data_IF_769821625139
#
_entry.id   IF_769821625139
#
_cell.length_a   1.000
_cell.length_b   1.000
_cell.length_c   1.000
_cell.angle_alpha   90.00
_cell.angle_beta   90.00
_cell.angle_gamma   90.00
#
_symmetry.space_group_name_H-M   'P 1'
#
loop_
_entity.id
_entity.type
_entity.pdbx_description
1 polymer ?
#
# COMPACT_ATOMS: atom_id res chain seq x y z
N UNK A 1 57.77 -32.78 47.79
CA UNK A 1 58.53 -33.19 46.56
C UNK A 1 58.84 -31.63 46.13
N UNK A 2 59.91 -31.57 45.99
CA UNK A 2 60.51 -29.56 45.71
C UNK A 2 61.02 -29.43 43.99
N UNK A 3 61.65 -28.40 43.46
CA UNK A 3 61.96 -27.76 42.30
C UNK A 3 61.12 -26.98 41.73
N UNK A 4 61.64 -25.73 41.43
CA UNK A 4 62.73 -25.29 40.98
C UNK A 4 62.79 -23.70 41.17
N UNK A 5 63.99 -22.96 41.84
CA UNK A 5 64.22 -21.33 40.92
C UNK A 5 65.13 -21.92 39.56
N UNK A 6 65.03 -20.61 39.02
CA UNK A 6 65.96 -20.06 38.66
C UNK A 6 65.40 -18.74 38.33
N UNK A 7 67.05 -18.10 37.90
CA UNK A 7 67.61 -16.62 38.61
C UNK A 7 67.25 -15.95 37.30
N UNK A 8 67.38 -14.48 36.99
CA UNK A 8 67.42 -13.76 35.92
C UNK A 8 69.18 -13.32 35.25
N UNK A 9 69.39 -12.99 34.36
CA UNK A 9 70.32 -12.55 33.59
C UNK A 9 70.23 -11.81 32.25
N UNK A 10 71.13 -10.14 32.35
CA UNK A 10 70.94 -8.94 31.92
C UNK A 10 70.98 -9.19 30.44
N UNK A 11 70.65 -8.16 29.53
CA UNK A 11 71.11 -7.18 28.52
C UNK A 11 72.14 -7.72 27.53
N UNK A 12 72.13 -7.52 26.64
CA UNK A 12 73.25 -7.18 25.61
C UNK A 12 72.49 -6.34 24.30
N UNK A 13 73.16 -5.67 23.84
CA UNK A 13 72.86 -4.36 22.63
C UNK A 13 73.55 -4.69 21.24
N UNK A 14 72.22 -4.30 20.50
CA UNK A 14 72.74 -4.61 18.79
C UNK A 14 71.59 -4.17 17.70
N UNK A 15 72.14 -2.38 17.10
CA UNK A 15 70.98 -1.80 16.44
C UNK A 15 71.79 -2.42 14.68
N UNK A 16 70.44 -2.22 13.82
CA UNK A 16 70.40 -2.32 12.55
C UNK A 16 69.12 -1.84 12.39
N UNK A 17 68.74 -0.75 11.48
CA UNK A 17 68.36 -0.04 9.77
C UNK A 17 67.86 -0.60 9.54
N UNK A 18 66.26 -0.53 9.55
CA UNK A 18 65.64 -0.40 7.89
C UNK A 18 64.28 0.47 8.16
N UNK A 19 65.09 2.21 8.44
CA UNK A 19 64.23 2.95 8.42
C UNK A 19 63.63 3.69 6.81
N UNK A 20 63.12 2.96 6.33
CA UNK A 20 62.58 3.53 4.80
C UNK A 20 61.35 3.06 4.21
N UNK A 21 60.71 2.22 4.85
CA UNK A 21 59.11 1.65 4.08
C UNK A 21 58.02 2.10 4.87
N UNK A 22 57.50 2.95 5.61
CA UNK A 22 56.83 2.62 6.62
C UNK A 22 55.50 4.39 5.88
N UNK A 23 55.47 4.77 4.79
CA UNK A 23 54.89 6.13 4.79
C UNK A 23 53.63 6.55 3.66
N UNK A 24 53.23 4.88 3.35
CA UNK A 24 51.89 5.14 2.51
C UNK A 24 50.68 4.80 3.58
N UNK A 25 50.41 5.75 4.46
CA UNK A 25 48.65 5.55 4.74
C UNK A 25 47.76 5.58 3.66
N UNK A 26 47.75 4.21 3.59
CA UNK A 26 46.22 4.22 2.42
C UNK A 26 44.79 4.96 3.32
N UNK A 27 44.67 6.01 2.47
CA UNK A 27 43.36 6.48 2.97
C UNK A 27 42.48 5.42 2.77
N UNK A 28 42.29 4.72 3.52
CA UNK A 28 40.45 4.12 3.46
C UNK A 28 39.85 4.45 2.27
N UNK A 29 39.68 3.40 1.12
CA UNK A 29 38.73 3.77 0.06
C UNK A 29 37.42 4.78 0.72
N UNK A 30 37.14 6.17 0.31
CA UNK A 30 35.96 6.80 1.00
C UNK A 30 34.79 5.77 0.87
N UNK A 31 33.75 5.43 2.12
CA UNK A 31 32.79 4.53 2.27
C UNK A 31 31.93 5.68 1.22
N UNK A 32 31.22 5.03 0.51
CA UNK A 32 30.30 6.03 -0.10
C UNK A 32 29.54 6.77 0.53
N UNK A 33 29.68 8.48 0.10
CA UNK A 33 28.88 9.02 0.38
C UNK A 33 27.63 8.79 0.50
N UNK A 34 26.65 8.16 1.03
CA UNK A 34 25.32 7.89 1.26
C UNK A 34 24.34 9.21 0.86
N UNK A 35 24.06 9.61 -0.12
CA UNK A 35 23.29 11.43 -0.47
C UNK A 35 21.90 11.02 0.66
N UNK A 36 21.99 12.40 0.69
CA UNK A 36 21.44 12.37 2.05
C UNK A 36 19.59 12.00 1.66
N UNK A 37 18.96 11.55 2.57
CA UNK A 37 17.68 11.12 1.98
C UNK A 37 16.77 12.32 1.90
N UNK A 38 16.11 12.63 0.87
CA UNK A 38 15.38 12.99 0.46
C UNK A 38 13.91 13.97 0.96
N UNK A 39 14.14 15.08 0.87
CA UNK A 39 13.36 16.42 1.51
C UNK A 39 12.09 16.19 1.73
N UNK A 40 11.23 16.32 3.10
CA UNK A 40 10.16 16.37 2.99
C UNK A 40 9.05 16.91 1.77
N UNK A 41 9.55 18.00 1.63
CA UNK A 41 8.90 18.70 0.08
C UNK A 41 8.86 18.49 -0.90
N UNK A 42 9.89 17.68 -1.21
CA UNK A 42 10.41 17.02 -2.35
C UNK A 42 9.85 15.78 -2.94
N UNK A 43 9.22 15.06 -1.66
CA UNK A 43 8.41 13.81 -1.28
C UNK A 43 6.86 14.11 -1.52
N UNK A 44 6.44 15.48 -1.32
CA UNK A 44 5.18 15.68 -1.40
C UNK A 44 5.05 16.00 -2.74
N UNK A 45 5.64 16.43 -3.06
CA UNK A 45 5.83 17.47 -5.12
C UNK A 45 5.89 16.24 -5.58
N UNK A 46 6.33 15.15 -5.04
CA UNK A 46 6.67 13.35 -5.89
C UNK A 46 5.24 12.84 -5.97
N UNK A 47 4.74 13.04 -5.23
CA UNK A 47 3.69 12.78 -4.56
C UNK A 47 1.84 13.12 -5.33
N UNK A 48 2.49 14.20 -5.23
CA UNK A 48 0.99 15.76 -6.23
C UNK A 48 1.12 15.15 -7.46
N UNK A 49 2.77 14.92 -8.28
CA UNK A 49 2.62 14.60 -9.48
C UNK A 49 1.93 13.45 -9.98
N UNK A 50 2.60 12.16 -9.10
CA UNK A 50 2.04 10.70 -9.43
C UNK A 50 0.56 11.11 -9.45
N UNK A 51 0.25 11.71 -8.40
CA UNK A 51 -1.49 11.91 -8.72
C UNK A 51 -2.15 12.36 -9.56
N UNK A 52 -1.62 13.34 -9.80
CA UNK A 52 -2.18 14.20 -11.03
C UNK A 52 -1.53 13.57 -12.52
N UNK A 53 -0.95 12.75 -12.79
CA UNK A 53 -0.56 12.29 -13.72
C UNK A 53 -1.04 10.66 -13.68
N UNK A 54 -2.18 10.47 -12.86
CA UNK A 54 -2.69 9.23 -12.85
C UNK A 54 -4.08 9.44 -13.73
N UNK A 55 -3.86 8.75 -14.69
CA UNK A 55 -5.09 8.56 -15.55
C UNK A 55 -6.38 8.42 -15.11
N UNK A 56 -7.02 7.47 -13.75
CA UNK A 56 -8.39 7.68 -13.01
C UNK A 56 -8.21 8.97 -12.75
N UNK A 57 -7.53 10.04 -12.28
CA UNK A 57 -7.78 11.46 -11.82
C UNK A 57 -8.37 11.61 -13.05
N UNK A 58 -7.41 11.81 -13.80
CA UNK A 58 -8.22 12.10 -15.34
C UNK A 58 -8.87 12.26 -15.95
N UNK A 59 -9.66 10.99 -15.87
CA UNK A 59 -10.77 10.38 -16.62
C UNK A 59 -11.86 10.58 -15.79
N UNK A 60 -11.87 10.87 -14.24
CA UNK A 60 -12.86 11.04 -13.65
C UNK A 60 -13.20 12.55 -13.76
N UNK A 61 -12.33 13.61 -13.83
CA UNK A 61 -12.57 14.83 -14.41
C UNK A 61 -13.22 15.17 -15.39
N UNK A 62 -12.51 14.11 -17.09
CA UNK A 62 -13.58 14.00 -17.99
C UNK A 62 -14.51 13.71 -17.75
N UNK A 63 -14.77 12.88 -17.18
CA UNK A 63 -16.27 12.44 -17.10
C UNK A 63 -16.76 12.62 -16.36
N UNK A 64 -16.74 13.67 -15.31
CA UNK A 64 -17.34 14.51 -14.44
C UNK A 64 -18.14 13.13 -13.17
N UNK A 65 -17.57 12.56 -13.11
CA UNK A 65 -17.50 11.30 -11.91
C UNK A 65 -17.49 12.03 -10.52
N UNK A 66 -18.14 11.37 -9.72
CA UNK A 66 -18.40 11.91 -8.22
C UNK A 66 -16.69 10.77 -7.32
N UNK A 67 -15.91 10.28 -8.27
CA UNK A 67 -14.81 8.99 -7.36
C UNK A 67 -13.57 10.04 -6.87
N UNK A 68 -13.60 11.41 -6.80
CA UNK A 68 -12.86 12.25 -6.69
C UNK A 68 -13.07 13.04 -5.10
N UNK A 69 -14.39 12.78 -4.93
CA UNK A 69 -15.01 13.16 -3.82
C UNK A 69 -14.75 11.87 -2.96
N UNK A 70 -15.09 10.51 -3.21
CA UNK A 70 -14.97 9.41 -2.61
C UNK A 70 -13.39 9.11 -2.10
N UNK A 71 -12.20 9.57 -3.18
CA UNK A 71 -10.96 9.91 -2.67
C UNK A 71 -11.08 10.56 -1.84
N UNK A 72 -11.68 11.65 -1.28
CA UNK A 72 -11.33 12.38 -0.69
C UNK A 72 -11.83 12.39 0.96
N UNK A 73 -13.52 11.49 1.17
CA UNK A 73 -13.69 10.84 2.09
C UNK A 73 -12.76 9.48 2.99
N UNK A 74 -12.18 9.19 1.63
CA UNK A 74 -11.73 7.50 1.72
C UNK A 74 -10.30 8.21 2.63
N UNK A 75 -9.57 9.06 1.58
CA UNK A 75 -8.50 10.19 3.03
C UNK A 75 -8.80 10.43 4.06
N UNK A 76 -9.76 10.92 4.65
CA UNK A 76 -10.46 11.46 5.96
C UNK A 76 -10.70 10.15 6.57
N UNK A 77 -11.22 9.38 6.24
CA UNK A 77 -11.41 8.08 7.16
C UNK A 77 -9.77 7.68 6.91
N UNK A 78 -9.31 7.17 6.24
CA UNK A 78 -7.60 6.66 6.05
C UNK A 78 -6.97 7.51 7.24
N UNK A 79 -7.18 8.65 7.08
CA UNK A 79 -6.14 9.64 8.70
C UNK A 79 -6.85 9.40 9.79
N UNK A 80 -8.11 9.11 10.23
CA UNK A 80 -9.07 8.98 11.31
C UNK A 80 -8.22 7.56 11.30
N UNK A 81 -8.43 6.57 10.86
CA UNK A 81 -7.96 5.38 10.95
C UNK A 81 -6.61 5.21 11.52
N UNK A 82 -5.39 5.72 10.65
CA UNK A 82 -4.28 5.91 11.44
C UNK A 82 -3.75 6.50 12.82
N UNK A 83 -4.91 7.63 13.22
CA UNK A 83 -4.84 8.46 14.50
C UNK A 83 -5.91 7.57 15.40
N UNK A 84 -6.53 6.50 15.22
CA UNK A 84 -6.89 5.90 16.19
C UNK A 84 -8.75 6.58 16.49
N UNK A 85 -9.26 7.51 15.46
CA UNK A 85 -10.31 8.57 15.81
C UNK A 85 -11.56 7.89 15.40
N UNK A 86 -12.76 7.64 16.26
CA UNK A 86 -13.94 7.14 16.00
C UNK A 86 -14.62 7.97 14.60
N UNK A 87 -14.49 9.08 14.84
CA UNK A 87 -14.94 9.76 13.30
C UNK A 87 -15.12 9.78 12.24
N UNK A 88 -13.49 8.94 11.70
CA UNK A 88 -13.61 8.55 10.83
C UNK A 88 -14.48 7.40 10.36
N UNK A 89 -15.71 7.18 10.92
CA UNK A 89 -16.61 6.28 10.51
C UNK A 89 -17.92 7.31 9.66
N UNK A 90 -17.73 8.43 10.28
CA UNK A 90 -18.58 9.78 9.29
C UNK A 90 -18.24 9.38 7.73
N UNK A 91 -17.07 9.55 7.88
CA UNK A 91 -16.50 9.76 6.39
C UNK A 91 -16.61 8.17 5.30
N UNK A 92 -16.80 7.31 6.36
CA UNK A 92 -16.89 5.67 5.98
C UNK A 92 -18.11 5.62 5.19
N UNK A 93 -19.21 5.88 6.15
CA UNK A 93 -20.38 6.03 6.04
C UNK A 93 -21.06 6.81 4.47
N UNK A 94 -20.64 8.10 4.65
CA UNK A 94 -20.90 8.57 3.51
C UNK A 94 -20.64 8.10 2.41
N UNK A 95 -19.27 7.61 1.96
CA UNK A 95 -18.73 7.26 0.95
C UNK A 95 -19.44 6.32 0.69
N UNK A 96 -19.67 5.02 1.60
CA UNK A 96 -20.22 3.62 1.23
C UNK A 96 -21.93 4.24 0.52
N UNK A 97 -22.45 5.28 1.14
CA UNK A 97 -24.07 5.84 0.64
C UNK A 97 -23.47 6.65 -0.93
N UNK A 98 -22.59 6.77 -1.05
CA UNK A 98 -22.52 8.02 -2.31
C UNK A 98 -22.09 6.52 -3.27
N UNK A 99 -21.41 5.67 -2.83
CA UNK A 99 -20.82 4.56 -3.47
C UNK A 99 -20.54 3.59 -2.73
N UNK A 100 -21.57 2.19 -3.53
CA UNK A 100 -21.20 0.95 -2.35
C UNK A 100 -19.62 0.07 -2.31
N UNK A 101 -19.02 0.64 -3.79
CA UNK A 101 -17.44 0.08 -3.58
C UNK A 101 -16.67 0.04 -2.64
N UNK A 102 -16.73 1.06 -1.73
CA UNK A 102 -16.12 1.52 -0.41
C UNK A 102 -16.76 0.59 0.56
N UNK A 103 -17.62 -0.29 0.05
CA UNK A 103 -18.09 -1.10 1.50
C UNK A 103 -17.56 -1.98 2.44
N UNK A 104 -16.33 -2.84 1.09
CA UNK A 104 -15.19 -3.66 1.59
C UNK A 104 -14.20 -3.19 2.80
N UNK A 105 -13.85 -1.38 2.73
CA UNK A 105 -13.32 -1.18 3.31
C UNK A 105 -14.21 -1.29 5.32
N UNK A 106 -15.19 -1.62 5.32
CA UNK A 106 -16.12 -1.43 6.57
C UNK A 106 -15.65 -2.99 7.51
N UNK A 107 -15.27 -3.41 6.52
CA UNK A 107 -14.98 -5.04 7.04
C UNK A 107 -13.52 -4.74 7.59
N UNK A 108 -12.81 -3.87 7.24
CA UNK A 108 -11.30 -3.61 7.93
C UNK A 108 -12.04 -3.15 9.67
N UNK A 109 -12.59 -2.04 9.82
CA UNK A 109 -13.40 -1.99 11.23
C UNK A 109 -13.83 -2.40 11.97
N UNK A 110 -14.61 -3.46 11.33
CA UNK A 110 -15.37 -4.95 11.85
C UNK A 110 -14.73 -5.58 12.47
N UNK A 111 -13.48 -5.83 11.63
CA UNK A 111 -12.34 -6.82 12.38
C UNK A 111 -11.84 -6.67 13.11
N UNK A 112 -11.35 -4.94 12.62
CA UNK A 112 -10.41 -5.00 14.33
C UNK A 112 -11.60 -4.31 15.70
N UNK A 113 -12.60 -4.58 15.57
CA UNK A 113 -13.86 -4.63 16.47
C UNK A 113 -13.81 -3.44 16.78
N UNK A 114 -13.90 -1.89 15.44
CA UNK A 114 -13.89 -0.83 16.24
C UNK A 114 -15.01 0.10 16.24
N UNK A 115 -16.36 -0.52 17.11
CA UNK A 115 -17.91 -0.37 16.89
C UNK A 115 -17.97 0.91 17.13
N UNK A 116 -17.50 1.76 17.83
CA UNK A 116 -17.80 3.19 17.64
C UNK A 116 -17.59 3.90 16.11
N UNK A 117 -16.22 3.18 15.49
CA UNK A 117 -16.53 4.09 13.73
C UNK A 117 -17.41 3.61 13.26
N UNK A 118 -17.74 2.11 13.52
CA UNK A 118 -18.95 1.56 12.96
C UNK A 118 -20.13 1.62 13.04
N UNK A 119 -20.84 2.25 14.59
CA UNK A 119 -21.46 3.26 14.60
C UNK A 119 -21.72 3.68 13.79
N UNK A 120 -20.82 4.99 13.71
CA UNK A 120 -20.73 6.41 12.67
C UNK A 120 -21.22 5.64 11.56
N UNK A 121 -20.39 4.90 11.16
CA UNK A 121 -20.40 4.56 9.34
C UNK A 121 -21.59 4.59 9.41
N UNK A 122 -22.43 3.57 10.18
CA UNK A 122 -23.98 3.13 9.90
C UNK A 122 -24.79 3.97 10.02
N UNK A 123 -24.41 5.32 11.17
CA UNK A 123 -25.61 6.27 11.23
C UNK A 123 -25.36 7.20 10.21
N UNK A 124 -24.40 7.54 9.79
CA UNK A 124 -23.76 8.80 8.56
C UNK A 124 -24.46 8.16 7.37
N UNK A 125 -24.23 6.93 7.33
CA UNK A 125 -24.66 6.27 5.85
C UNK A 125 -26.32 6.17 5.60
N UNK A 126 -26.67 5.48 6.86
CA UNK A 126 -28.27 5.89 6.86
C UNK A 126 -28.41 7.10 6.96
N UNK A 127 -28.27 7.85 7.82
CA UNK A 127 -28.91 9.37 7.67
C UNK A 127 -28.82 10.22 6.03
N UNK A 128 -27.44 9.65 5.26
CA UNK A 128 -27.31 10.69 4.33
C UNK A 128 -28.22 9.28 2.94
N UNK A 129 -28.56 8.42 3.12
CA UNK A 129 -29.47 7.37 2.47
C UNK A 129 -31.14 8.19 2.79
N UNK A 130 -31.36 8.16 3.72
CA UNK A 130 -32.51 8.73 4.46
C UNK A 130 -33.53 10.06 3.82
N UNK A 131 -32.35 11.05 4.13
CA UNK A 131 -32.11 12.23 3.10
C UNK A 131 -32.12 12.20 1.98
N UNK A 132 -31.30 11.59 1.24
CA UNK A 132 -30.62 11.83 -0.48
C UNK A 132 -31.28 10.95 -0.99
N UNK A 133 -32.43 9.91 -0.89
CA UNK A 133 -33.17 8.88 -1.86
C UNK A 133 -33.46 7.79 -1.19
N UNK A 134 -34.55 8.15 0.07
CA UNK A 134 -35.20 6.75 0.38
C UNK A 134 -36.29 6.22 -0.47
N UNK A 135 -36.48 6.67 -1.11
CA UNK A 135 -37.53 6.61 -2.21
C UNK A 135 -37.12 5.08 -3.44
N UNK A 136 -35.75 4.94 -3.68
CA UNK A 136 -35.03 4.32 -4.61
C UNK A 136 -34.85 3.00 -3.61
N UNK A 137 -34.87 3.44 -2.21
CA UNK A 137 -34.54 1.97 -1.43
C UNK A 137 -34.30 0.29 -2.34
N UNK A 138 -36.04 0.07 -2.41
CA UNK A 138 -36.67 -1.04 -2.12
C UNK A 138 -36.21 -1.83 -3.95
N UNK A 139 -36.29 -0.80 -4.87
CA UNK A 139 -35.54 -0.62 -6.50
C UNK A 139 -33.97 -1.09 -6.59
N UNK A 140 -33.17 -0.16 -5.43
CA UNK A 140 -32.33 -0.74 -5.29
C UNK A 140 -31.18 -2.04 -4.88
N UNK A 141 -32.53 -2.31 -3.07
CA UNK A 141 -32.13 -3.57 -2.91
C UNK A 141 -32.40 -4.79 -4.14
N UNK A 142 -33.30 -4.77 -4.37
CA UNK A 142 -34.10 -6.00 -5.53
C UNK A 142 -34.02 -5.30 -6.76
N UNK A 143 -33.24 -4.97 -7.10
CA UNK A 143 -33.41 -4.73 -8.93
C UNK A 143 -31.62 -4.34 -9.30
N UNK A 144 -31.14 -3.55 -8.52
CA UNK A 144 -30.08 -2.84 -8.86
C UNK A 144 -29.11 -3.46 -8.54
N UNK A 145 -28.67 -4.15 -7.35
CA UNK A 145 -27.73 -4.66 -6.45
C UNK A 145 -27.75 -5.96 -6.93
N UNK A 146 -28.60 -6.79 -7.27
CA UNK A 146 -28.49 -8.16 -7.97
C UNK A 146 -27.91 -8.05 -8.99
N UNK A 147 -28.13 -6.94 -10.19
CA UNK A 147 -28.04 -7.10 -11.56
C UNK A 147 -26.46 -6.20 -11.29
N UNK A 148 -26.64 -5.70 -10.58
CA UNK A 148 -24.56 -4.59 -10.44
C UNK A 148 -23.91 -6.03 -9.99
N UNK A 149 -24.11 -7.09 -9.11
CA UNK A 149 -23.51 -7.77 -8.47
C UNK A 149 -23.39 -9.06 -9.39
N UNK A 150 -24.26 -9.04 -10.32
CA UNK A 150 -23.84 -10.34 -11.12
C UNK A 150 -22.62 -10.22 -12.47
N UNK A 151 -21.89 -8.91 -12.03
CA UNK A 151 -20.88 -9.14 -12.69
C UNK A 151 -21.06 -8.55 -14.74
N UNK A 152 -19.96 -8.39 -15.16
CA UNK A 152 -19.88 -8.58 -16.50
C UNK A 152 -18.48 -8.21 -17.22
N UNK A 153 -18.29 -9.13 -18.72
CA UNK A 153 -16.85 -9.40 -19.00
C UNK A 153 -16.51 -8.08 -19.93
N UNK A 154 -17.59 -7.01 -20.06
CA UNK A 154 -17.32 -5.78 -20.37
C UNK A 154 -16.13 -5.08 -20.49
N UNK A 155 -15.05 -4.48 -21.33
CA UNK A 155 -13.69 -4.33 -21.43
C UNK A 155 -13.10 -3.62 -19.90
N UNK A 156 -14.14 -2.63 -20.40
CA UNK A 156 -13.70 -1.82 -18.65
C UNK A 156 -14.27 -2.37 -17.07
N UNK A 157 -14.53 -3.55 -17.39
CA UNK A 157 -14.27 -4.56 -16.18
C UNK A 157 -13.04 -4.97 -15.48
N UNK A 158 -12.35 -4.28 -15.04
CA UNK A 158 -10.65 -4.48 -14.01
C UNK A 158 -10.89 -5.37 -12.83
N UNK A 159 -11.89 -6.06 -12.72
CA UNK A 159 -12.01 -6.98 -11.23
C UNK A 159 -11.78 -8.49 -11.86
N UNK A 160 -11.44 -8.67 -10.88
CA UNK A 160 -11.15 -10.30 -11.61
C UNK A 160 -12.46 -11.07 -11.85
N UNK A 161 -13.46 -10.79 -11.84
CA UNK A 161 -14.84 -10.90 -12.27
C UNK A 161 -14.96 -10.33 -13.88
N UNK A 162 -14.84 -9.65 -14.50
CA UNK A 162 -14.32 -9.14 -15.66
C UNK A 162 -13.61 -10.06 -16.34
N UNK A 163 -12.53 -10.28 -16.19
CA UNK A 163 -11.30 -11.53 -17.13
C UNK A 163 -12.09 -12.70 -17.13
N UNK A 164 -12.46 -13.08 -15.70
CA UNK A 164 -12.71 -14.72 -15.98
C UNK A 164 -14.73 -14.66 -16.57
N UNK A 165 -15.07 -13.68 -16.34
CA UNK A 165 -16.34 -13.41 -17.67
C UNK A 165 -15.40 -13.49 -19.22
N UNK A 166 -14.81 -12.64 -19.36
CA UNK A 166 -14.25 -12.67 -20.83
C UNK A 166 -13.67 -14.62 -20.87
N UNK A 167 -12.86 -14.88 -20.23
CA UNK A 167 -12.60 -16.55 -20.55
C UNK A 167 -13.24 -17.43 -20.77
N UNK A 168 -14.95 -17.49 -19.47
CA UNK A 168 -15.67 -18.08 -19.85
C UNK A 168 -16.79 -18.05 -21.47
N UNK A 169 -17.01 -16.56 -21.52
CA UNK A 169 -17.52 -15.69 -22.74
C UNK A 169 -17.04 -14.86 -23.55
N UNK A 170 -15.90 -15.52 -24.24
CA UNK A 170 -15.09 -14.02 -24.86
C UNK A 170 -16.21 -12.58 -25.47
N UNK A 171 -17.01 -13.19 -26.00
CA UNK A 171 -18.26 -11.95 -26.14
C UNK A 171 -18.85 -10.93 -25.76
N UNK A 172 -18.28 -11.24 -24.26
CA UNK A 172 -18.77 -9.95 -23.41
C UNK A 172 -17.93 -9.31 -23.53
N UNK A 173 -16.80 -8.71 -24.32
CA UNK A 173 -15.58 -8.15 -24.43
C UNK A 173 -16.37 -6.45 -24.74
N UNK A 174 -17.18 -6.84 -25.80
CA UNK A 174 -18.11 -5.43 -26.14
C UNK A 174 -19.31 -5.34 -25.70
N UNK A 175 -19.90 -6.31 -24.57
CA UNK A 175 -21.18 -6.05 -24.61
C UNK A 175 -21.50 -6.48 -22.84
N UNK A 176 -21.97 -5.35 -21.96
CA UNK A 176 -22.26 -5.26 -21.25
C UNK A 176 -23.68 -6.63 -20.79
N UNK A 177 -23.34 -7.70 -20.62
CA UNK A 177 -24.08 -8.65 -20.10
C UNK A 177 -23.51 -9.29 -18.82
N UNK A 178 -24.77 -9.63 -18.27
CA UNK A 178 -24.01 -10.36 -16.93
C UNK A 178 -23.64 -12.02 -16.89
N UNK A 179 -22.71 -11.81 -15.61
CA UNK A 179 -21.63 -12.99 -15.90
C UNK A 179 -22.22 -14.52 -15.54
N UNK A 180 -21.83 -15.68 -16.74
CA UNK A 180 -22.04 -16.58 -16.60
C UNK A 180 -21.80 -17.29 -14.86
N UNK A 181 -22.93 -18.40 -14.23
CA UNK A 181 -22.90 -18.89 -13.17
C UNK A 181 -21.46 -19.33 -12.66
N UNK A 182 -20.87 -20.25 -13.92
CA UNK A 182 -19.67 -20.69 -13.30
C UNK A 182 -18.42 -19.54 -13.24
N UNK A 183 -18.35 -18.68 -14.10
CA UNK A 183 -17.71 -17.18 -14.06
C UNK A 183 -18.23 -16.30 -12.52
N UNK A 184 -19.29 -16.74 -12.31
CA UNK A 184 -19.99 -16.00 -10.73
C UNK A 184 -18.81 -16.77 -9.62
N UNK A 185 -19.24 -17.82 -10.21
CA UNK A 185 -18.57 -19.15 -8.48
C UNK A 185 -17.42 -18.87 -8.21
N UNK A 186 -16.65 -18.91 -9.32
CA UNK A 186 -15.24 -18.67 -9.30
C UNK A 186 -14.46 -17.16 -8.50
N UNK A 187 -15.60 -16.38 -9.48
CA UNK A 187 -15.13 -14.50 -8.69
C UNK A 187 -15.80 -14.65 -7.50
N UNK A 188 -16.15 -15.53 -6.74
CA UNK A 188 -16.57 -15.17 -5.07
C UNK A 188 -15.55 -15.89 -4.77
N UNK A 189 -15.21 -17.35 -5.64
CA UNK A 189 -13.78 -18.03 -4.64
C UNK A 189 -12.47 -16.92 -4.52
N UNK A 190 -12.43 -16.31 -5.83
CA UNK A 190 -11.08 -15.39 -5.73
C UNK A 190 -11.64 -14.37 -4.45
N UNK A 191 -12.50 -13.82 -4.69
CA UNK A 191 -13.02 -12.87 -3.23
C UNK A 191 -12.69 -13.08 -2.29
N UNK A 192 -13.23 -14.03 -1.34
CA UNK A 192 -13.04 -14.94 -0.40
C UNK A 192 -11.48 -14.68 -0.27
N UNK A 193 -10.46 -15.92 -0.92
CA UNK A 193 -9.33 -16.19 -1.03
C UNK A 193 -8.33 -14.84 -0.63
N UNK A 194 -8.73 -13.84 -1.29
CA UNK A 194 -8.21 -12.36 -1.39
C UNK A 194 -8.83 -11.82 -0.09
N UNK A 195 -9.77 -12.00 0.00
CA UNK A 195 -9.76 -11.59 1.97
C UNK A 195 -9.24 -12.40 2.91
N UNK A 196 -9.54 -14.07 3.24
CA UNK A 196 -8.59 -14.88 3.78
C UNK A 196 -6.96 -14.13 3.75
N UNK A 197 -6.67 -13.69 2.78
CA UNK A 197 -4.96 -14.09 2.38
C UNK A 197 -4.85 -12.33 3.16
N UNK A 198 -5.23 -11.59 3.06
CA UNK A 198 -5.34 -9.99 3.05
C UNK A 198 -5.20 -10.18 4.78
N UNK A 199 -6.83 -10.46 5.60
CA UNK A 199 -6.39 -10.14 6.97
C UNK A 199 -6.01 -11.32 7.64
N UNK A 200 -5.22 -12.29 6.65
CA UNK A 200 -4.34 -13.13 7.61
C UNK A 200 -2.82 -12.55 7.46
N UNK A 201 -2.44 -11.70 6.52
CA UNK A 201 -1.22 -10.93 6.42
C UNK A 201 -1.43 -9.46 7.33
N UNK A 202 -2.58 -9.11 7.48
CA UNK A 202 -2.50 -7.47 8.43
C UNK A 202 -2.59 -7.72 9.83
N UNK A 203 -2.81 -9.28 9.93
CA UNK A 203 -3.00 -9.21 11.44
C UNK A 203 -1.68 -9.21 11.89
N UNK A 204 -0.78 -9.63 11.63
CA UNK A 204 0.41 -9.45 11.84
C UNK A 204 1.28 -7.90 12.30
N UNK A 205 0.78 -6.77 11.49
CA UNK A 205 1.53 -5.59 11.40
C UNK A 205 0.69 -4.77 12.71
N UNK A 206 1.39 -3.98 13.39
CA UNK A 206 0.94 -2.85 13.93
C UNK A 206 0.79 -1.63 13.08
N UNK A 207 1.43 -1.65 12.24
CA UNK A 207 1.39 -0.14 11.15
C UNK A 207 -0.14 -0.19 10.44
N UNK A 208 -1.14 1.03 11.21
CA UNK A 208 -2.15 1.17 10.64
C UNK A 208 -2.59 1.56 9.32
N UNK A 209 -1.35 1.92 8.79
CA UNK A 209 -1.30 3.05 7.76
C UNK A 209 -1.35 1.87 6.32
N UNK A 210 -0.59 1.06 6.33
CA UNK A 210 -0.04 -0.37 5.75
C UNK A 210 -1.24 -1.21 5.84
N UNK A 211 -2.12 -1.33 7.25
CA UNK A 211 -3.14 -2.21 7.10
C UNK A 211 -4.41 -1.84 6.57
N UNK A 212 -4.52 -0.16 6.42
CA UNK A 212 -5.66 0.32 5.85
C UNK A 212 -5.45 0.03 4.24
N UNK A 213 -3.92 0.53 3.60
CA UNK A 213 -3.79 0.54 2.30
C UNK A 213 -3.87 -1.09 2.00
N UNK A 214 -3.92 -2.22 2.57
CA UNK A 214 -3.66 -3.11 2.14
C UNK A 214 -5.42 -4.01 1.77
N UNK A 215 -5.96 -2.96 2.66
CA UNK A 215 -7.95 -3.59 2.50
C UNK A 215 -7.78 -2.48 1.32
N UNK A 216 -7.91 -1.65 1.18
CA UNK A 216 -7.81 -0.53 -0.34
C UNK A 216 -7.45 -1.08 -1.35
N UNK A 217 -6.26 -1.63 -1.62
CA UNK A 217 -6.18 -2.66 -2.61
C UNK A 217 -6.24 -3.69 -2.80
N UNK A 218 -7.36 -4.09 -1.80
CA UNK A 218 -7.95 -5.62 -2.09
C UNK A 218 -9.46 -5.20 -2.56
N UNK A 219 -9.97 -4.02 -2.75
CA UNK A 219 -11.14 -3.70 -2.82
C UNK A 219 -11.65 -4.09 -4.30
N UNK A 220 -10.70 -3.60 -5.12
CA UNK A 220 -11.46 -3.85 -6.72
C UNK A 220 -11.20 -5.75 -6.58
N UNK A 221 -10.45 -6.02 -6.27
CA UNK A 221 -10.12 -7.41 -6.48
C UNK A 221 -11.33 -8.27 -5.79
N UNK A 222 -12.27 -7.79 -4.82
CA UNK A 222 -13.17 -8.15 -4.39
C UNK A 222 -14.28 -8.46 -4.77
N UNK A 223 -14.55 -7.03 -5.96
CA UNK A 223 -16.02 -6.65 -6.58
C UNK A 223 -16.20 -7.29 -7.62
N UNK A 224 -17.18 -7.61 -7.61
CA UNK A 224 -17.47 -8.19 -8.93
C UNK A 224 -17.38 -7.31 -10.28
N UNK A 225 -17.45 -5.97 -9.86
CA UNK A 225 -16.96 -4.62 -10.69
C UNK A 225 -16.26 -3.75 -10.65
N UNK A 226 -15.27 -3.29 -11.53
CA UNK A 226 -14.11 -2.16 -11.25
C UNK A 226 -14.38 -1.35 -12.41
N UNK A 227 -14.56 -0.40 -13.12
CA UNK A 227 -14.20 0.58 -13.80
C UNK A 227 -12.90 0.83 -13.85
N UNK A 228 -12.65 2.07 -14.82
CA UNK A 228 -11.25 2.53 -14.75
C UNK A 228 -11.37 4.00 -13.60
N UNK A 229 -12.24 4.70 -13.81
CA UNK A 229 -12.57 5.46 -12.75
C UNK A 229 -12.96 5.19 -11.42
N UNK A 230 -12.98 4.18 -11.22
CA UNK A 230 -12.93 3.51 -9.66
C UNK A 230 -11.58 3.43 -9.29
N UNK A 231 -10.70 2.90 -10.10
CA UNK A 231 -9.35 2.94 -9.47
C UNK A 231 -8.69 3.95 -8.95
N UNK A 232 -9.10 4.90 -9.03
CA UNK A 232 -8.39 6.98 -8.65
C UNK A 232 -8.46 5.93 -6.90
N UNK A 233 -9.50 5.75 -6.43
CA UNK A 233 -9.03 5.12 -5.00
C UNK A 233 -7.64 4.29 -4.25
N UNK A 234 -7.11 3.50 -5.36
CA UNK A 234 -6.11 3.24 -5.31
C UNK A 234 -4.24 4.09 -5.09
N UNK A 235 -5.09 5.77 -5.64
CA UNK A 235 -3.88 6.41 -5.22
C UNK A 235 -3.76 5.92 -3.53
N UNK A 236 -4.57 5.97 -2.55
CA UNK A 236 -4.16 6.00 -0.96
C UNK A 236 -3.30 5.01 -0.72
N UNK A 237 -3.66 3.51 -1.55
CA UNK A 237 -2.37 2.42 -0.84
C UNK A 237 -0.90 2.70 -1.73
N UNK A 238 -0.90 3.48 -3.11
CA UNK A 238 0.57 3.97 -3.49
C UNK A 238 0.90 5.28 -3.11
N UNK A 239 -0.02 6.63 -2.52
CA UNK A 239 0.83 6.95 -1.59
C UNK A 239 1.51 6.40 -0.24
N UNK A 240 0.41 5.39 0.37
CA UNK A 240 0.98 5.00 1.16
C UNK A 240 2.27 4.15 1.23
N UNK A 241 2.40 3.38 0.11
CA UNK A 241 3.48 2.50 -0.38
C UNK A 241 4.80 3.08 -1.02
N UNK A 242 4.67 4.32 -1.39
CA UNK A 242 5.68 5.31 -1.59
C UNK A 242 6.57 5.88 -0.46
N UNK A 243 5.67 6.71 0.21
CA UNK A 243 5.95 7.00 1.64
C UNK A 243 6.79 6.39 2.36
N UNK A 244 6.37 4.70 2.36
CA UNK A 244 6.94 3.68 2.42
C UNK A 244 8.48 3.12 2.44
N UNK A 245 8.32 3.17 1.29
CA UNK A 245 9.27 2.49 0.67
C UNK A 245 10.91 3.42 0.46
N UNK A 246 10.23 4.68 0.63
CA UNK A 246 11.34 5.69 -0.17
C UNK A 246 12.40 5.71 0.81
N UNK A 247 11.95 5.91 1.99
CA UNK A 247 13.19 6.04 3.36
C UNK A 247 13.82 4.65 3.59
N UNK A 248 13.24 3.30 2.87
CA UNK A 248 13.35 2.17 2.87
C UNK A 248 14.89 1.98 1.91
N UNK A 249 14.17 2.25 0.97
CA UNK A 249 14.92 1.58 -0.22
C UNK A 249 14.60 0.84 -1.05
N UNK A 250 13.55 0.39 -0.59
CA UNK A 250 12.64 -0.82 -1.24
C UNK A 250 12.27 -0.35 -2.37
N UNK A 251 13.09 -0.74 -3.14
CA UNK A 251 12.65 -1.30 -4.88
C UNK A 251 12.14 -2.22 -5.07
N UNK A 252 11.69 -3.10 -4.62
CA UNK A 252 10.95 -4.26 -4.92
C UNK A 252 9.53 -3.71 -4.85
N UNK A 253 8.78 -2.91 -3.63
CA UNK A 253 7.82 -2.04 -3.47
C UNK A 253 8.00 -0.85 -4.46
N UNK A 254 8.84 -0.42 -4.53
CA UNK A 254 8.61 0.98 -5.48
C UNK A 254 8.25 0.55 -7.17
N UNK A 255 8.71 -1.30 -7.36
CA UNK A 255 8.38 -1.29 -8.68
C UNK A 255 7.12 -2.21 -8.93
N UNK A 256 6.75 -2.86 -7.89
CA UNK A 256 5.51 -2.81 -7.96
C UNK A 256 4.60 -1.85 -8.37
N UNK A 257 4.80 -0.59 -7.25
CA UNK A 257 3.95 0.28 -7.31
C UNK A 257 4.18 1.25 -8.40
N UNK A 258 5.30 1.45 -8.93
CA UNK A 258 5.52 1.86 -10.58
C UNK A 258 4.31 0.89 -11.89
N UNK A 259 4.94 0.01 -11.32
CA UNK A 259 4.29 -0.87 -12.45
C UNK A 259 2.39 -1.04 -12.80
N UNK A 260 2.15 -1.33 -11.36
CA UNK A 260 0.61 -1.27 -10.86
C UNK A 260 0.13 -0.35 -11.83
N UNK A 261 0.68 1.28 -11.73
CA UNK A 261 0.63 2.66 -11.88
C UNK A 261 0.35 2.78 -13.34
N UNK A 262 1.42 1.98 -13.83
CA UNK A 262 1.63 2.28 -15.35
C UNK A 262 0.22 1.56 -15.94
N UNK A 263 0.19 0.44 -16.03
CA UNK A 263 -1.00 -0.70 -15.75
C UNK A 263 -2.20 -0.31 -16.10
N UNK A 264 -2.73 0.37 -14.62
CA UNK A 264 -3.72 0.72 -14.18
C UNK A 264 -4.07 2.05 -15.33
N UNK A 265 -3.16 3.22 -15.35
CA UNK A 265 -3.03 4.34 -15.69
C UNK A 265 -3.13 4.33 -17.27
N UNK A 266 -1.52 4.90 -17.79
CA UNK A 266 -1.15 4.80 -19.14
C UNK A 266 -1.62 3.76 -20.00
N UNK A 267 -1.43 2.59 -19.73
CA UNK A 267 -2.21 0.95 -20.62
C UNK A 267 -3.63 1.07 -20.36
N UNK A 268 -4.67 1.84 -19.89
CA UNK A 268 -5.53 1.45 -19.85
C UNK A 268 -6.08 2.60 -20.71
N UNK A 269 -5.79 4.40 -20.76
CA UNK A 269 -5.45 5.22 -21.55
C UNK A 269 -5.35 5.03 -23.46
N UNK A 270 -4.50 3.76 -23.12
CA UNK A 270 -3.59 3.08 -24.47
C UNK A 270 -4.97 2.69 -24.79
N UNK A 271 -5.62 1.80 -24.26
CA UNK A 271 -6.73 1.03 -24.60
C UNK A 271 -8.01 1.95 -24.87
N UNK A 272 -8.51 2.88 -24.36
CA UNK A 272 -9.64 4.02 -24.45
C UNK A 272 -9.04 4.14 -26.19
N UNK A 273 -7.84 4.87 -26.36
CA UNK A 273 -7.07 5.51 -27.90
C UNK A 273 -7.71 4.84 -28.59
N UNK A 274 -7.16 3.38 -28.29
CA UNK A 274 -7.34 2.57 -29.55
C UNK A 274 -8.52 2.38 -29.99
N UNK A 275 -9.86 1.97 -28.93
CA UNK A 275 -11.04 1.72 -29.22
C UNK A 275 -11.64 3.69 -29.93
N UNK A 276 -11.30 4.36 -29.18
CA UNK A 276 -11.93 5.74 -30.23
C UNK A 276 -11.30 5.49 -31.33
N UNK A 277 -9.97 5.19 -32.06
CA UNK A 277 -9.50 4.83 -33.43
C UNK A 277 -10.09 4.32 -34.02
N UNK A 278 -10.89 3.32 -33.58
CA UNK A 278 -11.84 2.48 -34.62
C UNK A 278 -10.82 1.17 -34.47
N UNK A 279 -9.69 0.81 -33.62
CA UNK A 279 -9.24 -0.39 -34.08
C UNK A 279 -9.48 -1.58 -33.72
N UNK A 280 -9.68 -2.61 -34.39
CA UNK A 280 -10.61 -3.89 -34.27
C UNK A 280 -9.56 -4.98 -33.86
N UNK A 281 -8.31 -5.18 -33.65
CA UNK A 281 -7.69 -6.40 -32.85
C UNK A 281 -7.97 -6.48 -31.71
N UNK A 282 -8.85 -7.71 -31.50
CA UNK A 282 -9.74 -7.95 -30.14
C UNK A 282 -8.79 -8.55 -29.36
N UNK A 283 -7.78 -9.26 -30.33
CA UNK A 283 -6.51 -9.82 -29.11
C UNK A 283 -5.87 -8.91 -28.17
N UNK A 284 -5.57 -7.81 -29.14
CA UNK A 284 -4.72 -6.42 -28.56
C UNK A 284 -5.54 -5.43 -27.77
N UNK A 285 -6.79 -5.56 -27.92
CA UNK A 285 -7.72 -4.74 -26.65
C UNK A 285 -7.95 -5.47 -25.82
N UNK A 286 -7.86 -6.82 -25.55
CA UNK A 286 -8.03 -7.82 -24.81
C UNK A 286 -6.55 -7.73 -24.19
N UNK A 287 -5.76 -8.05 -23.90
CA UNK A 287 -4.42 -8.12 -23.68
C UNK A 287 -4.49 -6.64 -22.58
N UNK A 288 -4.75 -5.97 -23.41
CA UNK A 288 -4.90 -4.04 -22.77
C UNK A 288 -5.71 -4.11 -21.52
N UNK A 289 -6.87 -4.32 -21.59
CA UNK A 289 -7.94 -4.75 -20.65
C UNK A 289 -7.66 -5.59 -19.59
N UNK A 290 -7.05 -6.44 -20.00
CA UNK A 290 -6.39 -7.27 -18.83
C UNK A 290 -5.53 -6.22 -18.03
N UNK A 291 -4.65 -5.89 -18.22
CA UNK A 291 -3.50 -5.08 -17.64
C UNK A 291 -4.02 -4.37 -16.94
N UNK A 292 -4.71 -3.74 -16.45
CA UNK A 292 -5.57 -3.61 -14.87
C UNK A 292 -5.65 -4.71 -13.93
N UNK A 293 -6.33 -5.43 -14.44
CA UNK A 293 -6.14 -6.38 -12.93
C UNK A 293 -5.25 -6.92 -12.77
N UNK A 294 -3.73 -7.09 -13.62
CA UNK A 294 -2.45 -7.31 -13.11
C UNK A 294 -1.95 -6.35 -12.34
N UNK A 295 -2.79 -4.94 -12.75
CA UNK A 295 -1.83 -3.95 -12.17
C UNK A 295 -2.36 -4.03 -10.83
N UNK A 296 -3.94 -3.97 -10.47
CA UNK A 296 -4.69 -4.07 -9.53
C UNK A 296 -3.88 -5.31 -7.78
N UNK A 297 -3.30 -6.20 -8.77
CA UNK A 297 -3.04 -7.23 -8.04
C UNK A 297 -1.84 -7.05 -8.07
N UNK A 298 -0.53 -6.73 -8.51
CA UNK A 298 0.44 -5.67 -8.35
C UNK A 298 0.62 -5.11 -7.28
N UNK A 299 -0.50 -3.62 -7.15
CA UNK A 299 -0.68 -3.19 -5.57
C UNK A 299 -1.11 -3.79 -4.61
N UNK A 300 -1.72 -4.41 -4.76
CA UNK A 300 -2.53 -5.52 -3.58
C UNK A 300 -0.94 -6.37 -3.12
N UNK A 301 0.15 -6.86 -3.92
CA UNK A 301 0.69 -7.67 -3.44
C UNK A 301 2.01 -6.93 -2.91
N UNK A 302 1.89 -5.63 -3.50
CA UNK A 302 2.80 -4.92 -2.36
C UNK A 302 2.58 -4.55 -1.38
N UNK A 303 1.58 -4.37 -1.02
CA UNK A 303 0.59 -3.74 0.20
C UNK A 303 1.25 -5.02 1.00
N UNK A 304 1.22 -6.15 0.66
CA UNK A 304 1.02 -7.52 1.38
C UNK A 304 2.60 -7.55 1.87
N UNK A 305 3.52 -7.30 0.70
CA UNK A 305 5.27 -7.80 0.52
C UNK A 305 5.18 -6.54 2.09
N UNK A 306 4.97 -5.16 1.61
CA UNK A 306 5.44 -3.98 2.79
C UNK A 306 4.69 -4.45 4.15
N UNK A 307 3.68 -5.15 4.10
CA UNK A 307 2.48 -5.16 5.72
C UNK A 307 3.66 -6.68 6.45
N UNK A 308 4.23 -7.76 5.47
CA UNK A 308 5.37 -8.85 6.04
C UNK A 308 6.40 -8.06 6.39
N UNK A 309 7.32 -7.31 5.93
CA UNK A 309 8.61 -7.22 6.17
C UNK A 309 8.34 -5.71 7.44
N UNK A 310 7.36 -4.82 7.43
CA UNK A 310 7.30 -3.69 8.83
C UNK A 310 7.39 -4.94 9.97
N UNK A 311 6.75 -6.29 9.57
CA UNK A 311 6.10 -6.81 11.04
C UNK A 311 7.12 -7.83 11.41
N UNK A 312 7.84 -7.77 10.41
CA UNK A 312 8.78 -9.10 10.40
C UNK A 312 10.48 -8.16 11.50
N UNK A 313 9.94 -6.60 11.48
CA UNK A 313 11.53 -6.29 11.55
C UNK A 313 12.86 -6.44 11.20
N UNK A 314 12.58 -6.55 9.51
CA UNK A 314 13.63 -6.92 8.76
C UNK A 314 14.24 -5.62 8.19
N UNK A 315 13.65 -4.49 8.55
CA UNK A 315 14.48 -3.19 8.82
C UNK A 315 15.36 -3.02 8.96
N UNK A 316 16.65 -2.71 8.56
CA UNK A 316 17.52 -2.41 7.98
C UNK A 316 17.39 -1.07 9.51
N UNK A 317 16.31 -0.20 8.91
CA UNK A 317 16.13 1.02 9.87
C UNK A 317 16.15 1.15 11.14
N UNK A 318 15.00 -0.07 11.45
CA UNK A 318 14.90 -0.16 12.57
C UNK A 318 16.30 -1.04 13.82
N UNK A 319 17.09 -1.28 12.96
CA UNK A 319 18.45 -2.06 13.16
C UNK A 319 19.19 -1.30 13.69
N UNK A 320 19.81 0.27 12.97
CA UNK A 320 20.08 1.15 13.50
C UNK A 320 19.82 1.89 14.56
N UNK A 321 18.69 2.12 14.35
CA UNK A 321 18.01 2.62 15.80
C UNK A 321 18.20 2.07 16.64
N UNK A 322 17.95 0.66 17.03
CA UNK A 322 18.19 0.09 18.05
C UNK A 322 19.72 0.09 18.80
N UNK A 323 20.75 -0.18 17.56
CA UNK A 323 21.93 0.17 18.07
C UNK A 323 22.37 1.18 18.63
N UNK A 324 21.68 2.37 17.95
CA UNK A 324 21.91 3.51 18.37
C UNK A 324 21.77 4.22 19.89
N UNK A 325 20.06 3.59 19.65
CA UNK A 325 19.97 3.96 21.18
C UNK A 325 20.85 2.79 22.55
N UNK A 326 21.11 1.35 22.21
CA UNK A 326 22.07 0.87 22.75
C UNK A 326 23.19 1.41 22.90
N UNK A 327 23.74 1.83 21.79
CA UNK A 327 25.02 2.91 22.28
C UNK A 327 25.15 3.73 22.82
N UNK A 328 23.85 4.73 23.28
CA UNK A 328 23.99 6.19 23.62
C UNK A 328 23.72 5.46 25.17
N UNK A 329 22.44 4.33 25.65
CA UNK A 329 22.29 3.76 26.85
C UNK A 329 23.61 3.57 27.66
N UNK A 330 24.21 2.55 27.16
CA UNK A 330 25.85 2.44 27.39
C UNK A 330 26.51 3.87 27.74
N UNK A 331 26.21 4.72 26.87
CA UNK A 331 27.69 6.11 27.24
C UNK A 331 26.70 6.67 28.41
N UNK A 332 25.56 6.72 29.05
CA UNK A 332 25.38 7.07 30.20
C UNK A 332 25.58 6.29 31.28
N UNK A 333 25.38 5.04 31.30
CA UNK A 333 25.74 4.27 32.52
C UNK A 333 27.62 4.71 33.32
N UNK A 334 28.30 4.75 32.29
CA UNK A 334 29.49 5.16 32.31
C UNK A 334 29.79 6.67 32.63
N UNK A 335 29.27 7.27 32.87
CA UNK A 335 28.74 9.03 33.81
C UNK A 335 28.78 9.02 35.13
N UNK A 336 30.52 9.26 35.50
CA UNK A 336 31.13 9.15 36.89
C UNK A 336 29.79 9.65 38.41
N UNK A 337 29.86 9.20 39.06
CA UNK A 337 29.06 9.43 40.19
C UNK A 337 29.39 10.94 40.54
N UNK A 338 28.63 11.93 40.89
CA UNK A 338 29.13 13.21 41.11
C UNK A 338 29.17 13.40 42.83
N UNK A 339 29.74 13.85 42.80
CA UNK A 339 31.09 13.74 43.99
C UNK A 339 30.07 15.51 45.10
N UNK A 340 29.30 14.95 46.11
CA UNK A 340 28.72 15.60 46.41
C UNK A 340 29.78 16.75 47.50
N UNK A 341 30.09 18.26 47.31
CA UNK A 341 30.67 18.59 48.34
C UNK A 341 29.81 19.12 49.29
N UNK A 342 29.72 18.71 50.71
CA UNK A 342 29.12 19.63 51.89
C UNK A 342 30.02 20.81 52.16
N UNK A 343 28.60 21.66 51.70
CA UNK A 343 29.66 23.08 52.07
C UNK A 343 29.31 23.32 53.97
N UNK A 344 30.57 23.77 54.94
CA UNK A 344 30.64 24.12 56.14
C UNK A 344 29.46 25.41 56.43
#
# INVERSE_FOLDING_TARGET
>A
MPRAHRPPVRDAAGPGLDAAAAGRRRQPPDHHRRRPPPERWQVGALLVLVAIAFEPVTGNVEEGQVNLVLLGLSGIWFWAWARGRWWGGVALGAAIAIKLIQGPVALLVLWRRRWAMLAAAAASGLIMWLVGAPQYLFEYLFRVLPAVSAGTGFFENHSPGGTITRLFDPNTFIAVRGSPGGARALTAVIAVAVLIVTFAVVRATRDRSLEAAAVVAATPLIATYSWGTHLVLLLLPMLVLIAWSLPRRDWLVMALVATSWILIGPVHKLLQALLVTGYADVAVLRILAEAGVVGIALLWIATLVAVRRSAHRLDPADQHGAEKEEHDGARKDDAVPAVTVRAV
#
